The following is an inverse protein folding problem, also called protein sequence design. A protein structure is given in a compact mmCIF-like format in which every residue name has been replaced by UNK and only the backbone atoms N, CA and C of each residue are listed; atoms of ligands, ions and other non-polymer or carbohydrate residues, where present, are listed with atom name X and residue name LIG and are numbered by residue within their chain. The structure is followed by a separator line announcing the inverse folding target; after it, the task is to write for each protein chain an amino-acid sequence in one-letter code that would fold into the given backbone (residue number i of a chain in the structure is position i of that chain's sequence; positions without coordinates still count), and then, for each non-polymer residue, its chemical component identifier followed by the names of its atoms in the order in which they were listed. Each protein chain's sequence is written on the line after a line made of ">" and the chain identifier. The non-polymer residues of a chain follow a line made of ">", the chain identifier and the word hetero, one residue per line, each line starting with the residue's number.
data_IF_546485765342
#
_entry.id   IF_546485765342
#
_cell.length_a   1.000
_cell.length_b   1.000
_cell.length_c   1.000
_cell.angle_alpha   90.00
_cell.angle_beta   90.00
_cell.angle_gamma   90.00
#
_symmetry.space_group_name_H-M   'P 1'
#
loop_
_entity.id
_entity.type
_entity.pdbx_description
1 polymer ?
#
# COMPACT_ATOMS: atom_id res chain seq x y z
N UNK A 1 12.23 -23.07 -10.20
CA UNK A 1 11.17 -22.97 -10.11
C UNK A 1 10.09 -21.62 -10.30
N UNK A 2 9.34 -22.00 -11.42
CA UNK A 2 8.58 -20.77 -11.43
C UNK A 2 7.64 -20.26 -10.24
N UNK A 3 8.20 -18.94 -10.13
CA UNK A 3 6.90 -18.12 -8.60
C UNK A 3 5.50 -18.11 -9.54
N UNK A 4 4.64 -18.43 -8.13
CA UNK A 4 3.21 -18.20 -9.37
C UNK A 4 3.16 -16.60 -9.70
N UNK A 5 3.14 -16.57 -10.76
CA UNK A 5 3.14 -15.53 -11.44
C UNK A 5 2.54 -14.47 -10.88
N UNK A 6 1.40 -14.56 -10.16
CA UNK A 6 0.61 -13.58 -9.49
C UNK A 6 0.90 -13.54 -8.19
N UNK A 7 2.15 -14.18 -7.48
CA UNK A 7 2.88 -13.14 -6.76
C UNK A 7 3.87 -11.97 -7.07
N UNK A 8 4.23 -12.10 -7.98
CA UNK A 8 5.61 -11.53 -8.62
C UNK A 8 4.99 -10.10 -9.06
N UNK A 9 3.92 -10.64 -10.09
CA UNK A 9 2.53 -9.36 -10.29
C UNK A 9 2.37 -8.53 -9.01
N UNK A 10 2.26 -8.95 -8.07
CA UNK A 10 1.32 -8.35 -6.74
C UNK A 10 2.44 -7.40 -6.46
N UNK A 11 3.56 -7.97 -5.65
CA UNK A 11 4.90 -7.09 -5.29
C UNK A 11 5.73 -6.13 -6.48
N UNK A 12 5.70 -6.17 -7.47
CA UNK A 12 6.14 -5.07 -8.89
C UNK A 12 4.94 -4.08 -8.47
N UNK A 13 3.31 -4.35 -8.54
CA UNK A 13 2.18 -3.83 -8.31
C UNK A 13 2.17 -2.71 -6.92
N UNK A 14 2.55 -3.33 -6.26
CA UNK A 14 3.06 -2.38 -4.85
C UNK A 14 3.84 -1.67 -4.67
N UNK A 15 5.37 -1.98 -5.58
CA UNK A 15 5.91 -0.56 -5.99
C UNK A 15 5.46 0.29 -6.86
N UNK A 16 4.50 -0.33 -7.62
CA UNK A 16 4.54 1.13 -8.64
C UNK A 16 3.37 1.95 -8.01
N UNK A 17 2.18 1.38 -7.16
CA UNK A 17 1.45 2.09 -5.84
C UNK A 17 1.88 2.91 -5.14
N UNK A 18 2.90 2.29 -4.52
CA UNK A 18 4.07 3.09 -3.59
C UNK A 18 4.11 4.66 -4.60
N UNK A 19 5.57 4.19 -5.43
CA UNK A 19 5.28 5.35 -6.22
C UNK A 19 4.38 6.22 -6.48
N UNK A 20 3.04 6.18 -6.71
CA UNK A 20 2.09 6.87 -7.52
C UNK A 20 1.79 7.17 -6.21
N UNK A 21 1.49 6.97 -4.67
CA UNK A 21 1.02 7.82 -3.33
C UNK A 21 2.10 8.28 -2.94
N UNK A 22 3.73 8.34 -3.27
CA UNK A 22 4.42 9.40 -2.81
C UNK A 22 4.09 10.37 -4.12
N UNK A 23 4.20 9.70 -4.96
CA UNK A 23 4.08 11.48 -5.51
C UNK A 23 2.99 12.35 -5.47
N UNK A 24 1.80 11.59 -5.61
CA UNK A 24 0.12 12.76 -4.98
C UNK A 24 0.18 12.76 -3.85
N UNK A 25 0.97 12.51 -2.83
CA UNK A 25 1.43 12.95 -1.27
C UNK A 25 2.12 14.16 -1.03
N UNK A 26 3.76 14.14 -1.70
CA UNK A 26 4.43 14.64 -2.15
C UNK A 26 4.07 15.79 -2.81
N UNK A 27 3.67 15.76 -3.90
CA UNK A 27 3.26 17.03 -4.89
C UNK A 27 2.12 17.73 -4.03
N UNK A 28 1.19 17.42 -3.08
CA UNK A 28 0.24 18.24 -2.45
C UNK A 28 0.98 18.83 -1.73
N UNK A 29 1.92 17.99 -0.61
CA UNK A 29 2.62 18.45 0.36
C UNK A 29 3.39 19.99 0.06
N UNK A 30 3.98 19.59 -0.81
CA UNK A 30 5.05 20.95 -2.14
C UNK A 30 3.96 22.06 -2.12
N UNK A 31 2.61 21.81 -2.13
CA UNK A 31 1.86 22.82 -2.72
C UNK A 31 1.22 22.91 -4.16
N UNK A 32 1.34 21.75 -4.49
CA UNK A 32 1.06 21.49 -5.79
C UNK A 32 -0.78 21.11 -5.59
N UNK A 33 -0.83 21.09 -6.94
CA UNK A 33 -2.82 20.80 -7.05
C UNK A 33 -3.19 18.89 -6.63
N UNK A 34 -3.97 18.69 -5.70
CA UNK A 34 -4.28 17.10 -5.60
C UNK A 34 -4.66 16.24 -6.81
N UNK A 35 -3.73 15.69 -7.45
CA UNK A 35 -4.38 14.85 -8.58
C UNK A 35 -5.31 13.43 -7.95
N UNK A 36 -6.75 14.20 -7.98
CA UNK A 36 -7.68 13.32 -7.34
C UNK A 36 -7.71 12.08 -8.35
N UNK A 37 -7.77 12.14 -9.66
CA UNK A 37 -7.97 10.83 -10.43
C UNK A 37 -6.69 9.67 -10.73
N UNK A 38 -5.47 10.57 -10.34
CA UNK A 38 -4.72 9.72 -9.93
C UNK A 38 -4.82 8.56 -8.44
N UNK A 39 -4.87 9.45 -7.33
CA UNK A 39 -5.40 8.87 -6.18
C UNK A 39 -6.26 7.72 -6.31
N UNK A 40 -7.22 8.19 -7.30
CA UNK A 40 -8.45 7.45 -7.02
C UNK A 40 -8.34 5.87 -7.92
N UNK A 41 -7.08 6.21 -9.26
CA UNK A 41 -6.95 5.02 -9.97
C UNK A 41 -6.09 4.27 -8.99
N UNK A 42 -5.20 4.69 -8.08
CA UNK A 42 -4.22 3.92 -6.83
C UNK A 42 -4.99 3.30 -6.28
N UNK A 43 -6.06 3.90 -5.62
CA UNK A 43 -6.86 3.14 -4.62
C UNK A 43 -7.71 2.16 -5.25
N UNK A 44 -8.43 2.28 -6.36
CA UNK A 44 -9.01 1.33 -6.95
C UNK A 44 -8.30 0.04 -7.46
N UNK A 45 -6.75 0.17 -7.88
CA UNK A 45 -5.93 -0.56 -8.85
C UNK A 45 -5.27 -1.59 -6.95
N UNK A 46 -4.81 -0.92 -6.34
CA UNK A 46 -4.50 -1.42 -4.84
C UNK A 46 -5.63 -2.10 -4.63
N UNK A 47 -6.84 -1.83 -3.87
CA UNK A 47 -7.64 -3.00 -3.72
C UNK A 47 -7.69 -4.15 -4.57
N UNK A 48 -7.71 -3.74 -5.93
CA UNK A 48 -8.05 -5.09 -7.23
C UNK A 48 -6.62 -5.66 -7.10
N UNK A 49 -5.46 -5.42 -6.45
CA UNK A 49 -4.81 -6.57 -6.62
C UNK A 49 -4.33 -6.77 -4.96
N UNK A 50 -5.08 -6.37 -4.69
CA UNK A 50 -4.55 -7.18 -2.96
C UNK A 50 -5.97 -7.96 -2.65
N UNK A 51 -7.18 -7.45 -3.73
CA UNK A 51 -8.21 -8.74 -3.18
C UNK A 51 -8.09 -10.16 -4.62
N UNK A 52 -7.45 -9.91 -5.64
CA UNK A 52 -6.88 -11.02 -6.05
C UNK A 52 -5.53 -11.79 -5.94
N UNK A 53 -4.65 -11.08 -4.98
CA UNK A 53 -3.71 -11.96 -4.23
C UNK A 53 -4.18 -12.86 -3.24
N UNK A 54 -5.50 -12.59 -2.88
CA UNK A 54 -6.40 -13.01 -1.16
C UNK A 54 -6.81 -14.13 -1.89
N UNK A 55 -7.63 -13.97 -2.82
CA UNK A 55 -8.42 -14.90 -3.77
C UNK A 55 -7.71 -15.80 -4.13
N UNK A 56 -6.32 -15.50 -4.68
CA UNK A 56 -5.42 -16.64 -5.55
C UNK A 56 -4.63 -17.59 -4.58
N UNK A 57 -4.39 -16.42 -3.54
CA UNK A 57 -4.17 -17.27 -1.71
C UNK A 57 -5.04 -18.46 -1.63
N UNK A 58 -6.22 -17.96 -0.83
CA UNK A 58 -7.23 -18.93 -0.67
C UNK A 58 -7.36 -20.38 -1.51
N UNK A 59 -7.23 -20.29 -2.63
CA UNK A 59 -7.47 -21.07 -3.88
C UNK A 59 -6.19 -22.20 -3.17
N UNK A 60 -5.01 -21.99 -3.19
CA UNK A 60 -3.78 -22.17 -3.60
C UNK A 60 -3.01 -23.14 -2.06
N UNK A 61 -3.64 -22.56 -1.15
CA UNK A 61 -3.28 -23.01 0.17
C UNK A 61 -3.76 -24.58 0.73
N UNK A 62 -2.58 -25.32 0.48
CA UNK A 62 -2.01 -26.30 1.02
C UNK A 62 -1.56 -26.03 1.84
N UNK A 63 -1.68 -27.22 3.06
CA UNK A 63 -0.53 -26.99 4.16
C UNK A 63 0.78 -27.35 4.08
N UNK A 64 1.89 -25.91 4.02
CA UNK A 64 3.09 -26.45 4.04
C UNK A 64 3.41 -25.98 5.46
N UNK A 65 4.19 -26.72 6.02
CA UNK A 65 5.15 -26.61 7.32
C UNK A 65 6.15 -25.54 7.18
N UNK A 66 5.47 -24.23 7.36
CA UNK A 66 5.84 -22.80 7.34
C UNK A 66 6.83 -22.50 8.87
N UNK A 67 7.96 -22.11 8.75
CA UNK A 67 8.61 -21.70 9.85
C UNK A 67 7.56 -20.93 10.33
N UNK A 68 7.82 -21.19 11.94
CA UNK A 68 6.83 -20.57 12.86
C UNK A 68 7.24 -18.92 12.63
N UNK A 69 8.19 -18.15 12.77
CA UNK A 69 8.80 -16.86 12.66
C UNK A 69 7.93 -16.28 11.37
N UNK A 70 8.04 -17.33 10.70
CA UNK A 70 7.07 -16.47 9.35
C UNK A 70 5.76 -16.25 9.34
N UNK A 71 5.22 -17.31 9.46
CA UNK A 71 3.42 -17.83 9.92
C UNK A 71 3.26 -16.25 11.22
N UNK A 72 3.98 -15.92 11.96
CA UNK A 72 3.77 -14.89 12.80
C UNK A 72 4.24 -13.57 12.47
N UNK A 73 5.15 -13.56 11.71
CA UNK A 73 5.76 -11.77 11.15
C UNK A 73 4.31 -11.79 10.17
N UNK A 74 3.87 -12.56 9.18
CA UNK A 74 3.06 -12.56 8.56
C UNK A 74 1.75 -12.37 8.72
N UNK A 75 0.98 -13.10 9.77
CA UNK A 75 0.02 -12.73 10.69
C UNK A 75 0.03 -10.99 11.75
N UNK A 76 1.28 -10.89 12.07
CA UNK A 76 1.57 -9.30 12.35
C UNK A 76 1.48 -8.11 11.08
N UNK A 77 1.39 -8.54 10.04
CA UNK A 77 2.08 -8.12 8.64
C UNK A 77 0.39 -7.37 8.29
N UNK A 78 -0.02 -8.73 8.23
CA UNK A 78 -1.75 -8.22 6.84
C UNK A 78 -2.46 -7.63 8.27
N UNK A 79 -2.27 -6.65 9.15
CA UNK A 79 -3.38 -5.79 9.14
C UNK A 79 -2.92 -3.74 8.91
N UNK A 80 -1.59 -4.39 8.70
CA UNK A 80 -0.63 -2.97 9.39
C UNK A 80 -1.44 -2.68 7.37
N UNK A 81 -1.00 -2.54 6.56
CA UNK A 81 -2.06 -2.25 4.89
C UNK A 81 -2.62 -1.78 4.84
N UNK A 82 -2.99 -2.81 5.26
CA UNK A 82 -5.32 -2.26 5.40
C UNK A 82 -5.04 -1.06 6.20
N UNK A 83 -5.06 -0.93 7.09
CA UNK A 83 -5.10 0.15 8.00
C UNK A 83 -4.75 1.68 7.20
N UNK A 84 -3.38 1.46 6.83
CA UNK A 84 -2.61 2.87 6.17
C UNK A 84 -3.48 3.03 4.42
N UNK A 85 -3.82 1.98 3.80
CA UNK A 85 -4.76 2.11 2.80
C UNK A 85 -5.87 2.59 3.16
N UNK A 86 -6.54 2.49 3.74
CA UNK A 86 -7.59 2.69 4.71
C UNK A 86 -7.59 4.66 5.11
N UNK A 87 -6.60 4.58 4.88
CA UNK A 87 -6.11 6.12 5.83
C UNK A 87 -5.22 6.68 4.19
N UNK A 88 -5.33 6.14 3.05
CA UNK A 88 -4.88 6.86 2.71
C UNK A 88 -6.17 7.13 1.26
N UNK A 89 -7.28 6.64 1.30
CA UNK A 89 -8.40 6.72 0.84
C UNK A 89 -9.23 7.85 1.69
N UNK A 90 -9.42 7.99 2.98
CA UNK A 90 -9.69 9.30 4.12
C UNK A 90 -8.94 10.41 3.68
N UNK A 91 -7.62 10.37 3.36
CA UNK A 91 -6.89 11.85 3.40
C UNK A 91 -6.86 12.13 1.40
N UNK A 92 -7.36 11.25 0.90
CA UNK A 92 -6.89 11.50 -0.63
C UNK A 92 -8.83 12.43 -0.59
N UNK A 93 -10.29 11.82 -0.09
CA UNK A 93 -11.16 12.88 -0.08
C UNK A 93 -11.14 14.24 0.51
N UNK A 94 -9.92 14.12 1.88
CA UNK A 94 -10.16 15.44 2.60
C UNK A 94 -9.54 16.04 1.70
N UNK A 95 -8.04 15.58 1.12
CA UNK A 95 -7.17 16.52 0.20
C UNK A 95 -8.03 16.75 -1.15
N UNK A 96 -9.08 16.47 -1.88
CA UNK A 96 -10.30 16.67 -2.73
C UNK A 96 -10.79 17.88 -1.81
N UNK A 97 -11.66 17.57 -1.18
CA UNK A 97 -12.30 18.56 -0.56
C UNK A 97 -11.83 20.12 0.09
N UNK A 98 -10.60 20.27 0.58
CA UNK A 98 -9.60 21.36 1.32
C UNK A 98 -9.11 22.07 -0.16
N UNK A 99 -8.98 21.29 -1.50
CA UNK A 99 -8.57 21.73 -2.73
C UNK A 99 -9.58 22.21 -3.56
N UNK A 100 -10.62 22.37 -3.23
CA UNK A 100 -12.18 23.37 -3.90
C UNK A 100 -11.68 24.62 -3.10
N UNK A 101 -11.42 24.47 -1.99
CA UNK A 101 -10.94 25.88 -0.92
C UNK A 101 -9.47 26.47 -1.21
N UNK A 102 -8.52 26.00 -2.50
CA UNK A 102 -7.52 26.40 -2.48
C UNK A 102 -6.65 26.18 -1.40
N UNK A 103 -6.85 25.49 -0.37
CA UNK A 103 -5.97 24.76 0.31
C UNK A 103 -5.61 23.45 0.00
N UNK A 104 -4.55 22.69 1.07
CA UNK A 104 -3.26 21.54 0.49
C UNK A 104 -3.39 20.66 2.18
N UNK A 105 -4.27 20.28 1.98
CA UNK A 105 -4.34 19.12 3.11
C UNK A 105 -2.97 18.71 3.51
N UNK A 106 -2.45 17.83 2.96
CA UNK A 106 -1.07 17.60 3.26
C UNK A 106 -0.16 18.26 3.52
N UNK A 107 -0.03 19.28 3.16
CA UNK A 107 0.35 20.59 3.51
C UNK A 107 0.46 21.60 5.10
N UNK A 108 -0.87 21.44 5.17
CA UNK A 108 -1.27 22.19 6.34
C UNK A 108 -1.43 21.32 7.82
N UNK A 109 -0.87 20.17 7.12
CA UNK A 109 -0.95 18.35 8.51
C UNK A 109 0.30 18.12 7.90
N UNK A 110 1.25 18.62 7.88
CA UNK A 110 2.76 17.97 7.84
C UNK A 110 3.10 17.04 8.50
N UNK A 111 3.14 17.19 10.08
CA UNK A 111 3.00 16.10 10.67
C UNK A 111 2.25 15.22 10.56
N UNK A 112 1.11 15.16 10.44
CA UNK A 112 0.24 13.41 9.95
C UNK A 112 1.07 12.93 8.55
N UNK A 113 0.72 14.00 7.53
CA UNK A 113 1.44 13.35 6.18
C UNK A 113 2.91 12.74 6.78
N UNK A 114 3.88 13.36 7.48
CA UNK A 114 4.85 12.30 7.24
C UNK A 114 4.95 10.93 8.21
N UNK A 115 4.32 11.38 9.35
CA UNK A 115 3.70 9.66 10.23
C UNK A 115 2.51 8.61 9.32
N UNK A 116 2.07 9.21 8.48
CA UNK A 116 1.68 8.43 7.11
C UNK A 116 2.52 7.75 6.47
N UNK A 117 3.60 8.56 5.37
CA UNK A 117 4.38 8.52 4.75
C UNK A 117 5.49 7.16 5.52
N UNK A 118 5.56 7.69 6.80
CA UNK A 118 6.32 6.33 7.50
C UNK A 118 6.17 4.99 7.44
N UNK A 119 4.90 5.05 8.47
CA UNK A 119 3.71 3.95 8.41
C UNK A 119 3.93 3.27 6.79
N UNK A 120 3.55 4.11 5.88
CA UNK A 120 3.26 3.09 4.54
C UNK A 120 4.79 2.73 3.72
N UNK A 121 5.52 2.90 3.71
CA UNK A 121 6.78 2.76 3.51
C UNK A 121 7.39 1.31 4.49
N UNK A 122 6.96 1.43 5.69
CA UNK A 122 7.22 0.78 6.65
C UNK A 122 5.97 -0.47 6.81
N UNK A 123 5.31 -0.46 6.17
CA UNK A 123 4.27 -1.27 5.36
C UNK A 123 4.60 -1.89 4.41
N UNK A 124 4.54 -0.92 3.12
CA UNK A 124 5.24 -1.79 1.97
C UNK A 124 7.03 -2.23 2.49
N UNK A 125 7.23 -1.97 3.02
CA UNK A 125 9.11 -2.69 3.01
C UNK A 125 8.86 -4.22 3.70
N UNK A 126 7.81 -4.37 5.00
CA UNK A 126 7.48 -5.46 5.32
C UNK A 126 6.87 -6.49 4.57
N UNK A 127 6.24 -6.06 3.82
CA UNK A 127 5.65 -6.78 2.56
C UNK A 127 6.53 -7.28 1.39
N UNK A 128 7.80 -6.74 0.90
CA UNK A 128 8.74 -6.51 -0.13
C UNK A 128 9.37 -8.09 1.20
N UNK A 129 9.63 -7.90 2.27
CA UNK A 129 10.51 -8.58 3.05
C UNK A 129 10.03 -9.69 2.95
N UNK A 130 9.02 -10.00 3.21
CA UNK A 130 8.26 -11.12 3.34
C UNK A 130 8.49 -11.77 2.11
N UNK A 131 8.11 -11.16 0.43
CA UNK A 131 8.03 -11.61 -0.41
C UNK A 131 9.37 -12.36 -0.93
N UNK A 132 10.14 -11.98 -0.58
CA UNK A 132 11.93 -12.32 -0.45
C UNK A 132 12.03 -13.43 0.53
N UNK A 133 11.50 -13.35 1.34
CA UNK A 133 12.07 -14.58 3.04
C UNK A 133 11.39 -15.79 2.18
N UNK A 134 10.04 -15.93 1.78
CA UNK A 134 9.08 -17.07 1.22
C UNK A 134 9.70 -17.53 -0.37
N UNK A 135 10.83 -16.37 -0.62
CA UNK A 135 10.99 -16.94 -1.83
C UNK A 135 12.63 -17.55 -2.23
N UNK A 136 13.19 -17.13 -1.28
CA UNK A 136 14.51 -17.65 -0.64
C UNK A 136 14.75 -18.68 0.36
N UNK A 137 13.30 -19.50 1.33
CA UNK A 137 13.57 -20.82 1.76
C UNK A 137 13.07 -21.77 0.95
#
# INVERSE_FOLDING_TARGET
>A
MVAPSFSTFAAISEVFITAGVLYVVISNLKGMAFNWRLALGLVLFEFFVNMLYMVYHMQHHTKTQTEETIVRLAAAHGSLPLIVFILFAIYSVLSYSYQKRSRYYFREHSRQTWLFLALWLISVGTGQTLYFLSYKS
#
